data_IF_558615658494
#
_entry.id   IF_558615658494
#
_cell.length_a   1.000
_cell.length_b   1.000
_cell.length_c   1.000
_cell.angle_alpha   90.00
_cell.angle_beta   90.00
_cell.angle_gamma   90.00
#
_symmetry.space_group_name_H-M   'P 1'
#
loop_
_entity.id
_entity.type
_entity.pdbx_description
1 polymer ?
#
# COMPACT_ATOMS: atom_id res chain seq x y z
N UNK A 1 -14.87 -2.98 14.11
CA UNK A 1 -14.27 -3.54 13.29
C UNK A 1 -14.17 -2.89 11.79
N UNK A 2 -12.54 -2.81 11.68
CA UNK A 2 -11.96 -2.47 10.02
C UNK A 2 -12.29 -3.49 9.20
N UNK A 3 -12.00 -3.22 7.81
CA UNK A 3 -11.91 -4.04 6.78
C UNK A 3 -10.77 -5.16 7.05
N UNK A 4 -9.52 -4.13 7.34
CA UNK A 4 -8.22 -5.01 8.10
C UNK A 4 -8.47 -6.58 8.93
N UNK A 5 -9.48 -5.81 10.12
CA UNK A 5 -9.37 -6.46 11.32
C UNK A 5 -10.86 -7.96 11.00
N UNK A 6 -11.41 -7.74 9.64
CA UNK A 6 -12.51 -8.39 9.41
C UNK A 6 -11.45 -9.72 8.00
N UNK A 7 -10.58 -9.37 7.88
CA UNK A 7 -9.81 -9.62 7.12
C UNK A 7 -8.56 -10.64 7.23
N UNK A 8 -8.27 -10.28 8.92
CA UNK A 8 -7.35 -11.28 9.75
C UNK A 8 -8.26 -12.07 10.36
N UNK A 9 -9.27 -11.96 11.01
CA UNK A 9 -9.77 -12.68 12.05
C UNK A 9 -10.77 -13.98 10.74
N UNK A 10 -11.22 -13.49 9.43
CA UNK A 10 -11.43 -14.39 8.35
C UNK A 10 -10.46 -15.35 8.22
N UNK A 11 -9.13 -14.88 7.75
CA UNK A 11 -8.03 -15.65 7.55
C UNK A 11 -7.41 -16.38 8.59
N UNK A 12 -7.73 -16.00 10.11
CA UNK A 12 -7.35 -16.82 11.35
C UNK A 12 -8.05 -18.30 11.01
N UNK A 13 -9.38 -17.53 11.00
CA UNK A 13 -10.40 -18.70 11.29
C UNK A 13 -10.02 -19.84 10.03
N UNK A 14 -9.81 -19.22 8.98
CA UNK A 14 -9.60 -20.70 7.53
C UNK A 14 -8.55 -21.07 7.92
N UNK A 15 -7.34 -20.68 8.43
CA UNK A 15 -5.85 -21.44 9.43
C UNK A 15 -6.54 -22.47 10.30
N UNK A 16 -6.71 -21.56 11.16
CA UNK A 16 -7.59 -22.56 12.66
C UNK A 16 -7.80 -23.80 12.26
N UNK A 17 -8.99 -23.64 10.81
CA UNK A 17 -9.66 -25.04 10.28
C UNK A 17 -8.69 -25.80 9.58
N UNK A 18 -7.21 -25.97 9.28
CA UNK A 18 -7.07 -26.46 8.50
C UNK A 18 -5.59 -26.46 9.04
N UNK A 19 -5.41 -26.25 10.18
CA UNK A 19 -4.08 -26.69 11.06
C UNK A 19 -4.54 -27.35 12.15
N UNK A 20 -2.98 -27.70 13.14
CA UNK A 20 -3.45 -27.96 14.17
C UNK A 20 -2.06 -26.98 14.82
N UNK A 21 -2.75 -27.01 16.21
CA UNK A 21 -1.92 -24.94 16.68
C UNK A 21 -3.33 -24.51 17.80
N UNK A 22 -2.56 -23.71 18.23
CA UNK A 22 -3.53 -23.05 19.21
C UNK A 22 -4.22 -21.38 18.42
N UNK A 23 -5.41 -21.13 18.45
CA UNK A 23 -5.86 -19.63 17.73
C UNK A 23 -5.09 -18.36 17.68
N UNK A 24 -4.10 -18.35 18.70
CA UNK A 24 -3.20 -17.14 18.91
C UNK A 24 -2.27 -17.16 17.73
N UNK A 25 -1.59 -18.75 17.50
CA UNK A 25 -0.37 -18.32 16.53
C UNK A 25 -1.29 -18.24 15.06
N UNK A 26 -2.43 -18.67 14.82
CA UNK A 26 -3.16 -18.97 13.64
C UNK A 26 -3.28 -17.49 13.60
N UNK A 27 -3.65 -16.60 14.22
CA UNK A 27 -4.36 -15.07 14.39
C UNK A 27 -2.87 -14.24 14.23
N UNK A 28 -1.86 -14.93 14.30
CA UNK A 28 -0.38 -13.77 14.45
C UNK A 28 0.30 -13.94 13.06
N UNK A 29 0.03 -15.77 12.64
CA UNK A 29 0.44 -16.05 11.14
C UNK A 29 -0.80 -14.53 10.39
N UNK A 30 -2.28 -14.83 10.72
CA UNK A 30 -2.90 -14.16 9.84
C UNK A 30 -2.30 -12.67 9.67
N UNK A 31 -2.31 -12.05 10.57
CA UNK A 31 -2.23 -10.62 10.67
C UNK A 31 -0.82 -10.40 10.12
N UNK A 32 0.32 -11.45 9.93
CA UNK A 32 1.59 -10.85 9.27
C UNK A 32 1.02 -11.47 7.81
N UNK A 33 0.59 -12.52 7.35
CA UNK A 33 0.14 -12.62 6.10
C UNK A 33 -0.49 -11.15 5.17
N UNK A 34 -1.24 -10.86 6.02
CA UNK A 34 -2.25 -9.57 5.52
C UNK A 34 -1.38 -8.68 5.54
N UNK A 35 -0.63 -8.49 6.14
CA UNK A 35 0.60 -6.91 6.24
C UNK A 35 1.43 -7.28 5.09
N UNK A 36 2.07 -8.15 4.13
CA UNK A 36 2.47 -8.32 3.73
C UNK A 36 1.89 -8.30 2.43
N UNK A 37 1.07 -8.72 2.08
CA UNK A 37 0.09 -8.84 1.31
C UNK A 37 -0.27 -7.02 1.05
N UNK A 38 -0.54 -6.22 2.17
CA UNK A 38 -1.07 -5.18 1.70
C UNK A 38 0.19 -4.08 1.61
N UNK A 39 1.31 -4.83 1.84
CA UNK A 39 2.57 -3.81 1.82
C UNK A 39 2.77 -4.26 0.26
N UNK A 40 2.98 -5.38 -0.37
CA UNK A 40 3.09 -5.57 -1.72
C UNK A 40 2.38 -5.07 -2.38
N UNK A 41 1.28 -4.99 -2.34
CA UNK A 41 0.05 -4.01 -2.99
C UNK A 41 0.12 -2.62 -2.95
N UNK A 42 0.77 -1.98 -2.10
CA UNK A 42 1.11 -0.43 -1.93
C UNK A 42 2.25 -0.38 -2.16
N UNK A 43 3.40 -1.23 -2.80
CA UNK A 43 4.78 -1.50 -3.30
C UNK A 43 3.86 -1.03 -5.03
N UNK A 44 3.28 -2.01 -5.81
CA UNK A 44 3.25 -1.90 -7.17
C UNK A 44 2.25 -1.09 -7.18
N UNK A 45 1.22 -0.52 -6.71
CA UNK A 45 0.54 0.75 -6.90
C UNK A 45 1.25 1.98 -6.99
N UNK A 46 2.39 1.93 -5.79
CA UNK A 46 3.29 2.63 -6.37
C UNK A 46 4.42 3.22 -7.13
N UNK A 47 4.76 1.96 -7.82
CA UNK A 47 5.50 2.03 -9.09
C UNK A 47 4.74 2.04 -10.14
N UNK A 48 3.29 1.74 -10.51
CA UNK A 48 2.25 1.97 -11.40
C UNK A 48 2.47 3.54 -10.93
N UNK A 49 2.21 3.86 -9.98
CA UNK A 49 1.59 5.82 -10.26
C UNK A 49 2.96 6.48 -10.81
N UNK A 50 4.52 5.86 -10.12
CA UNK A 50 5.56 6.63 -10.66
C UNK A 50 5.65 6.63 -12.21
N UNK A 51 5.52 4.84 -12.79
CA UNK A 51 5.29 5.12 -14.60
C UNK A 51 4.37 5.45 -14.76
N UNK A 52 2.93 6.16 -14.55
CA UNK A 52 2.57 7.06 -14.87
C UNK A 52 2.57 8.31 -14.85
N UNK A 53 2.87 8.71 -13.92
CA UNK A 53 3.46 10.42 -13.34
C UNK A 53 4.74 10.85 -13.78
N UNK A 54 5.70 9.79 -14.16
CA UNK A 54 6.81 9.99 -14.93
C UNK A 54 7.98 10.89 -13.72
N UNK A 55 8.91 11.52 -14.15
CA UNK A 55 9.92 12.24 -13.31
C UNK A 55 9.00 13.73 -12.90
N UNK A 56 9.14 13.74 -11.32
CA UNK A 56 9.15 15.21 -10.68
C UNK A 56 9.57 16.41 -11.65
N UNK A 57 8.89 16.77 -12.63
CA UNK A 57 8.79 17.84 -13.87
C UNK A 57 7.79 18.85 -13.72
N UNK A 58 7.83 19.67 -13.65
CA UNK A 58 7.09 21.15 -14.59
C UNK A 58 7.13 20.76 -16.00
N UNK A 59 5.99 20.25 -16.24
CA UNK A 59 5.99 20.70 -18.01
C UNK A 59 6.43 21.99 -18.44
N UNK A 60 6.90 21.96 -19.60
CA UNK A 60 7.06 23.27 -20.67
C UNK A 60 6.29 24.31 -20.57
N UNK A 61 6.31 25.50 -20.19
CA UNK A 61 5.05 26.44 -20.78
C UNK A 61 3.84 26.22 -19.32
N UNK A 62 3.90 25.41 -18.54
CA UNK A 62 2.73 25.37 -17.59
C UNK A 62 2.31 26.39 -16.57
N UNK A 63 1.18 26.85 -16.59
CA UNK A 63 0.95 27.78 -15.68
C UNK A 63 1.27 27.30 -13.96
N UNK A 64 2.12 28.74 -12.90
CA UNK A 64 3.54 27.96 -12.03
C UNK A 64 2.92 27.96 -11.24
N UNK A 65 1.66 27.64 -10.52
CA UNK A 65 1.27 27.40 -9.41
C UNK A 65 0.39 26.51 -8.82
N UNK A 66 -0.54 26.02 -9.72
CA UNK A 66 -1.61 25.52 -9.20
C UNK A 66 -1.69 24.27 -9.95
N UNK A 67 -0.80 23.60 -11.24
CA UNK A 67 -0.96 22.74 -11.77
C UNK A 67 0.89 22.06 -11.21
N UNK A 68 1.45 22.77 -10.86
CA UNK A 68 2.79 22.47 -9.69
C UNK A 68 2.34 21.75 -8.33
N UNK A 69 1.77 22.25 -7.83
CA UNK A 69 0.81 22.00 -6.75
C UNK A 69 0.33 20.55 -6.80
N UNK A 70 -0.61 20.38 -7.45
CA UNK A 70 -0.97 18.86 -8.22
C UNK A 70 -0.05 17.89 -8.55
N UNK A 71 0.94 18.44 -9.39
CA UNK A 71 2.18 17.60 -9.87
C UNK A 71 2.78 17.14 -8.64
N UNK A 72 3.02 18.15 -8.02
CA UNK A 72 3.42 17.72 -6.23
C UNK A 72 2.98 16.75 -5.75
N UNK A 73 1.88 17.06 -5.11
CA UNK A 73 0.61 16.63 -4.46
C UNK A 73 0.86 14.61 -4.84
N UNK A 74 0.71 14.35 -5.84
CA UNK A 74 0.53 12.89 -6.68
C UNK A 74 1.63 12.22 -6.19
N UNK A 75 3.63 13.10 -6.53
CA UNK A 75 4.31 12.94 -5.78
C UNK A 75 4.70 12.30 -4.75
N UNK A 76 4.05 13.27 -3.82
CA UNK A 76 3.85 13.72 -2.00
C UNK A 76 3.26 11.82 -1.60
N UNK A 77 2.13 12.16 -1.78
CA UNK A 77 1.48 11.16 -1.86
C UNK A 77 1.93 9.41 -2.44
N UNK A 78 2.44 9.42 -3.31
CA UNK A 78 3.23 7.99 -3.33
C UNK A 78 4.41 7.86 -2.65
N UNK A 79 5.19 8.95 -2.52
CA UNK A 79 6.21 8.72 -1.33
C UNK A 79 5.72 8.44 -0.14
N UNK A 80 4.52 8.98 0.64
CA UNK A 80 3.76 8.46 1.07
C UNK A 80 2.99 7.03 1.55
N UNK A 81 2.47 6.03 0.40
CA UNK A 81 2.19 5.18 0.41
C UNK A 81 3.15 3.67 0.51
N UNK A 82 4.56 4.66 -0.55
CA UNK A 82 5.76 3.87 -0.41
C UNK A 82 7.00 4.46 -0.59
N UNK A 83 7.66 4.82 0.45
CA UNK A 83 8.80 5.96 0.59
C UNK A 83 9.92 5.16 -0.26
N UNK A 84 10.00 3.40 -0.42
CA UNK A 84 11.58 2.93 -1.11
C UNK A 84 11.49 3.12 -2.80
N UNK A 85 10.03 3.60 -3.24
CA UNK A 85 10.25 3.14 -4.42
C UNK A 85 10.39 4.95 -5.05
N UNK A 86 10.96 6.00 -4.42
CA UNK A 86 11.40 7.18 -4.58
C UNK A 86 12.27 7.12 -5.82
N UNK A 87 11.99 8.23 -6.41
CA UNK A 87 12.92 8.36 -8.03
C UNK A 87 14.03 9.23 -7.54
#
# INVERSE_FOLDING_TARGET
MTKREALILTLAGSLATSGVGRYEDHYARAERLVDEVLAEGAHEMAEEGREVMGPRALPSGAEPERIARYVAGWHDALDHVDPEVTS
#
